data_IF_029232179862
#
_entry.id   IF_029232179862
#
_cell.length_a   1.000
_cell.length_b   1.000
_cell.length_c   1.000
_cell.angle_alpha   90.00
_cell.angle_beta   90.00
_cell.angle_gamma   90.00
#
_symmetry.space_group_name_H-M   'P 1'
#
loop_
_entity.id
_entity.type
_entity.pdbx_description
1 polymer ?
#
# COMPACT_ATOMS: atom_id res chain seq x y z
N UNK A 1 -41.23 -26.85 33.89
CA UNK A 1 -40.65 -26.43 32.82
C UNK A 1 -39.57 -25.76 33.38
N UNK A 2 -38.77 -26.17 32.82
CA UNK A 2 -37.08 -25.02 33.32
C UNK A 2 -36.92 -24.05 32.22
N UNK A 3 -36.42 -23.13 32.57
CA UNK A 3 -36.42 -21.57 31.69
C UNK A 3 -34.83 -21.69 31.62
N UNK A 4 -33.80 -21.75 30.51
CA UNK A 4 -32.66 -21.61 30.48
C UNK A 4 -32.53 -20.77 30.16
N UNK A 5 -32.20 -19.13 30.48
CA UNK A 5 -31.39 -18.50 29.76
C UNK A 5 -30.14 -18.42 29.26
N UNK A 6 -30.26 -18.87 28.22
CA UNK A 6 -28.81 -18.09 27.12
C UNK A 6 -28.35 -17.21 27.46
N UNK A 7 -27.72 -16.80 28.51
CA UNK A 7 -26.80 -15.15 28.14
C UNK A 7 -25.68 -15.27 26.93
N UNK A 8 -26.30 -14.34 26.24
CA UNK A 8 -25.94 -14.22 24.90
C UNK A 8 -24.87 -12.88 25.41
N UNK A 9 -23.54 -13.63 25.76
CA UNK A 9 -22.37 -13.18 26.11
C UNK A 9 -21.78 -12.47 24.55
N UNK A 10 -22.04 -11.56 23.96
CA UNK A 10 -21.64 -10.14 22.50
C UNK A 10 -20.04 -10.06 23.63
N UNK A 11 -19.36 -11.15 22.98
CA UNK A 11 -17.66 -11.09 23.03
C UNK A 11 -17.28 -9.60 21.52
N UNK A 12 -17.50 -8.75 22.32
CA UNK A 12 -16.55 -7.36 21.43
C UNK A 12 -15.04 -7.47 21.07
N UNK A 13 -14.60 -8.75 20.04
CA UNK A 13 -13.77 -9.06 19.59
C UNK A 13 -12.91 -7.33 18.56
N UNK A 14 -12.38 -6.82 19.39
CA UNK A 14 -11.77 -5.24 19.26
C UNK A 14 -10.80 -6.08 17.33
N UNK A 15 -11.04 -6.72 16.72
CA UNK A 15 -10.85 -7.05 15.55
C UNK A 15 -10.24 -5.93 14.84
N UNK A 16 -8.82 -5.85 14.54
CA UNK A 16 -7.99 -5.27 13.47
C UNK A 16 -8.58 -5.25 12.14
N UNK A 17 -9.16 -4.48 11.63
CA UNK A 17 -9.66 -5.04 10.23
C UNK A 17 -8.10 -4.66 9.35
N UNK A 18 -8.30 -5.52 8.06
CA UNK A 18 -6.97 -5.19 7.60
C UNK A 18 -7.55 -5.08 6.32
N UNK A 19 -7.03 -4.36 5.38
CA UNK A 19 -7.35 -3.58 4.11
C UNK A 19 -6.00 -4.07 2.86
N UNK A 20 -5.95 -4.53 2.12
CA UNK A 20 -5.40 -4.75 1.11
C UNK A 20 -5.24 -3.89 -0.22
N UNK A 21 -4.57 -3.66 -1.19
CA UNK A 21 -4.87 -2.76 -2.18
C UNK A 21 -5.67 -2.91 -2.79
N UNK A 22 -6.80 -1.94 -3.09
CA UNK A 22 -7.78 -1.92 -4.02
C UNK A 22 -7.92 -1.11 -5.37
N UNK A 23 -8.94 -0.55 -5.57
CA UNK A 23 -8.69 0.48 -7.03
C UNK A 23 -8.40 1.76 -7.06
N UNK A 24 -8.70 2.04 -6.26
CA UNK A 24 -8.45 3.71 -5.28
C UNK A 24 -7.07 3.94 -5.22
N UNK A 25 -6.37 2.64 -4.02
CA UNK A 25 -5.00 2.82 -3.69
C UNK A 25 -3.94 2.35 -5.17
N UNK A 26 -4.73 2.03 -6.28
CA UNK A 26 -4.18 0.84 -7.54
C UNK A 26 -3.84 2.37 -8.16
N UNK A 27 -5.02 3.29 -8.38
CA UNK A 27 -4.74 4.61 -9.33
C UNK A 27 -4.28 5.54 -8.95
N UNK A 28 -3.74 5.56 -7.51
CA UNK A 28 -2.99 6.63 -6.96
C UNK A 28 -1.49 6.25 -7.03
N UNK A 29 -1.22 4.92 -7.25
CA UNK A 29 0.18 4.41 -7.06
C UNK A 29 0.43 4.71 -8.87
N UNK A 30 -0.55 4.53 -9.74
CA UNK A 30 0.09 4.37 -11.53
C UNK A 30 0.03 5.94 -11.45
N UNK A 31 -1.02 7.16 -11.20
CA UNK A 31 -0.98 8.67 -11.23
C UNK A 31 0.38 8.55 -10.67
N UNK A 32 0.78 8.64 -9.11
CA UNK A 32 2.16 9.03 -8.99
C UNK A 32 3.57 8.50 -9.64
N UNK A 33 3.32 7.66 -10.09
CA UNK A 33 4.08 6.68 -11.34
C UNK A 33 3.99 7.63 -12.63
N UNK A 34 3.41 7.78 -13.44
CA UNK A 34 2.70 7.83 -14.49
C UNK A 34 3.29 10.10 -14.37
N UNK A 35 3.01 10.37 -13.58
CA UNK A 35 3.44 11.99 -13.27
C UNK A 35 5.52 11.70 -13.35
N UNK A 36 5.99 11.24 -13.01
CA UNK A 36 7.41 11.16 -12.71
C UNK A 36 7.68 10.92 -14.16
N UNK A 37 7.40 9.97 -14.15
CA UNK A 37 7.90 8.55 -15.75
C UNK A 37 6.55 7.64 -16.68
N UNK A 38 6.68 8.30 -17.81
CA UNK A 38 5.28 7.65 -18.23
C UNK A 38 5.51 6.86 -19.78
N UNK A 39 7.23 6.10 -19.52
CA UNK A 39 8.08 5.43 -20.26
C UNK A 39 7.68 3.89 -19.78
N UNK A 40 7.31 3.78 -18.07
CA UNK A 40 6.99 2.45 -17.67
C UNK A 40 6.22 1.85 -17.33
N UNK A 41 5.64 1.13 -16.93
CA UNK A 41 4.63 -0.03 -17.22
C UNK A 41 3.95 -0.57 -15.54
N UNK A 42 2.79 -0.75 -15.24
CA UNK A 42 2.57 -1.37 -14.40
C UNK A 42 2.61 -2.94 -14.22
N UNK A 43 3.52 -3.36 -13.62
CA UNK A 43 3.35 -5.13 -13.31
C UNK A 43 2.89 -5.67 -12.45
N UNK A 44 1.92 -6.29 -12.80
CA UNK A 44 1.20 -7.75 -11.89
C UNK A 44 2.07 -8.52 -11.22
N UNK A 45 3.18 -9.00 -11.41
CA UNK A 45 3.88 -9.68 -10.71
C UNK A 45 5.01 -8.85 -9.83
N UNK A 46 5.31 -7.84 -10.10
CA UNK A 46 6.01 -6.68 -8.99
C UNK A 46 5.31 -5.88 -7.92
N UNK A 47 3.84 -6.05 -8.49
CA UNK A 47 2.55 -6.05 -7.55
C UNK A 47 2.58 -7.40 -6.74
N UNK A 48 2.47 -8.39 -6.76
CA UNK A 48 2.58 -9.43 -5.79
C UNK A 48 3.89 -9.16 -4.99
N UNK A 49 5.21 -9.26 -5.60
CA UNK A 49 5.71 -8.80 -4.85
C UNK A 49 6.55 -8.03 -3.94
N UNK A 50 5.47 -7.16 -4.18
CA UNK A 50 5.81 -5.40 -3.64
C UNK A 50 5.21 -6.14 -2.08
N UNK A 51 4.08 -7.21 -2.71
CA UNK A 51 3.14 -7.38 -1.12
C UNK A 51 3.82 -8.48 -0.47
N UNK A 52 4.70 -9.25 -0.98
CA UNK A 52 5.53 -10.12 -0.14
C UNK A 52 6.72 -9.57 0.55
N UNK A 53 7.18 -8.55 -0.10
CA UNK A 53 8.18 -7.49 0.52
C UNK A 53 7.64 -6.87 1.75
N UNK A 54 6.63 -6.70 1.54
CA UNK A 54 5.66 -5.67 2.83
C UNK A 54 5.58 -7.05 3.99
N UNK A 55 5.35 -8.34 3.67
CA UNK A 55 5.40 -9.53 4.62
C UNK A 55 6.90 -9.84 5.09
N UNK A 56 7.64 -10.21 4.26
CA UNK A 56 9.16 -10.15 4.63
C UNK A 56 10.17 -9.92 3.38
N UNK A 57 10.76 -8.63 3.95
CA UNK A 57 11.77 -8.02 2.92
C UNK A 57 12.97 -8.51 2.44
N UNK A 58 13.24 -9.59 3.07
CA UNK A 58 14.39 -10.16 2.93
C UNK A 58 14.26 -11.08 1.50
N UNK A 59 13.34 -11.54 1.08
CA UNK A 59 13.56 -12.56 0.09
C UNK A 59 13.34 -12.18 -1.21
N UNK A 60 13.10 -10.96 -1.42
CA UNK A 60 12.35 -10.19 -2.62
C UNK A 60 13.20 -8.82 -3.45
N UNK A 61 13.77 -9.27 -4.43
CA UNK A 61 15.45 -8.30 -4.77
C UNK A 61 14.06 -7.31 -5.96
N UNK A 62 14.96 -6.12 -5.93
CA UNK A 62 14.61 -4.84 -7.21
C UNK A 62 15.73 -4.15 -7.08
N UNK A 63 15.45 -3.36 -8.28
CA UNK A 63 16.34 -2.43 -8.70
C UNK A 63 15.95 -1.19 -8.19
N UNK A 64 14.70 -1.00 -7.71
CA UNK A 64 14.67 0.37 -7.08
C UNK A 64 13.43 0.18 -6.03
N UNK A 65 13.62 0.62 -4.85
CA UNK A 65 12.43 0.47 -3.51
C UNK A 65 12.02 1.70 -2.94
N UNK A 66 10.76 2.34 -3.46
CA UNK A 66 10.32 3.39 -2.91
C UNK A 66 9.21 2.74 -1.99
N UNK A 67 9.31 3.36 -0.19
CA UNK A 67 9.03 2.45 0.49
C UNK A 67 7.75 3.71 1.14
N UNK A 68 6.32 3.62 1.57
CA UNK A 68 6.08 5.10 1.80
C UNK A 68 4.96 4.04 3.51
N UNK A 69 5.34 5.02 4.58
CA UNK A 69 4.01 4.59 5.78
C UNK A 69 3.88 5.81 6.10
N UNK A 70 2.83 6.19 6.59
CA UNK A 70 1.50 7.07 7.28
C UNK A 70 0.80 6.57 8.03
N UNK A 71 0.57 7.31 9.12
CA UNK A 71 -0.77 7.09 10.24
C UNK A 71 -1.78 8.91 10.15
N UNK A 72 -3.12 7.84 10.57
CA UNK A 72 -4.12 8.81 10.13
C UNK A 72 -4.76 8.27 11.95
N UNK A 73 -5.43 9.80 11.73
CA UNK A 73 -6.81 9.77 12.72
C UNK A 73 -7.64 8.54 12.41
N UNK A 74 -7.78 7.75 13.79
CA UNK A 74 -8.96 6.75 13.46
C UNK A 74 -10.44 7.17 12.57
N UNK A 75 -10.71 8.14 12.85
CA UNK A 75 -12.21 8.95 12.42
C UNK A 75 -11.83 9.63 11.31
N UNK A 76 -10.58 9.53 10.62
CA UNK A 76 -9.90 10.19 9.09
C UNK A 76 -11.11 9.33 8.09
N UNK A 77 -11.91 9.81 7.02
CA UNK A 77 -12.60 9.19 6.28
C UNK A 77 -12.65 9.60 5.37
N UNK A 78 -10.91 9.93 4.55
CA UNK A 78 -10.51 9.81 3.49
C UNK A 78 -10.56 8.46 2.56
N UNK A 79 -10.28 8.45 1.05
CA UNK A 79 -10.30 7.39 1.03
C UNK A 79 -9.15 6.92 0.66
N UNK A 80 -8.84 5.49 0.55
CA UNK A 80 -7.34 4.72 0.75
C UNK A 80 -6.70 5.68 -0.70
N UNK A 81 -7.35 5.76 -1.65
CA UNK A 81 -6.84 6.43 -2.84
C UNK A 81 -6.21 7.64 -2.36
N UNK A 82 -6.41 8.65 -1.27
CA UNK A 82 -5.86 9.73 -0.78
C UNK A 82 -5.09 9.31 0.14
N UNK A 83 -5.18 8.23 0.90
CA UNK A 83 -4.64 7.74 2.25
C UNK A 83 -3.31 7.80 1.35
N UNK A 84 -3.22 7.05 0.40
CA UNK A 84 -2.03 6.42 -0.58
C UNK A 84 -1.63 7.57 -0.88
N UNK A 85 -1.93 8.41 -1.72
CA UNK A 85 -0.98 9.81 -2.33
C UNK A 85 -0.32 10.29 -0.83
N UNK A 86 -0.79 10.57 -0.17
CA UNK A 86 -0.16 11.18 1.13
C UNK A 86 0.66 10.39 1.88
N UNK A 87 0.87 9.30 1.93
CA UNK A 87 2.00 8.57 2.49
C UNK A 87 2.93 8.70 1.49
N UNK A 88 2.83 8.84 0.20
CA UNK A 88 4.25 8.54 -1.25
C UNK A 88 4.18 9.69 -2.02
N UNK A 89 3.19 10.93 -2.10
CA UNK A 89 3.54 11.90 -2.94
C UNK A 89 5.19 12.76 -2.33
N UNK A 90 5.57 12.94 -1.18
CA UNK A 90 6.89 13.30 -0.73
C UNK A 90 7.76 12.40 -1.38
N UNK A 91 7.49 10.61 -0.97
CA UNK A 91 8.86 10.02 -1.84
C UNK A 91 9.07 9.87 -2.94
N UNK A 92 8.14 9.86 -3.48
CA UNK A 92 8.01 9.87 -4.85
C UNK A 92 8.92 11.35 -5.39
N UNK A 93 8.60 12.44 -4.99
CA UNK A 93 9.34 13.40 -5.28
C UNK A 93 10.82 14.17 -4.76
N UNK A 94 11.00 13.32 -3.59
CA UNK A 94 12.43 12.78 -3.31
C UNK A 94 12.99 11.70 -3.95
N UNK A 95 12.76 10.96 -4.73
CA UNK A 95 13.15 9.89 -5.51
C UNK A 95 12.78 10.29 -7.47
N UNK A 96 12.07 11.07 -7.49
CA UNK A 96 11.84 11.61 -8.58
C UNK A 96 12.48 11.61 -9.54
N UNK A 97 14.01 11.99 -9.50
CA UNK A 97 14.84 12.00 -10.39
C UNK A 97 15.61 10.45 -10.75
N UNK A 98 15.40 9.34 -9.99
CA UNK A 98 15.78 8.09 -10.17
C UNK A 98 14.65 7.87 -10.93
N UNK A 99 13.22 8.02 -10.49
CA UNK A 99 12.14 7.20 -11.41
C UNK A 99 12.22 7.92 -12.75
N UNK A 100 12.28 9.12 -12.56
CA UNK A 100 12.61 9.81 -14.34
C UNK A 100 13.43 9.10 -15.16
N UNK A 101 14.57 8.61 -14.48
CA UNK A 101 15.86 8.25 -15.25
C UNK A 101 15.50 6.31 -15.64
N UNK A 102 14.84 6.24 -15.07
CA UNK A 102 14.25 4.70 -15.16
C UNK A 102 14.04 3.98 -17.14
N UNK A 103 15.38 3.63 -17.77
CA UNK A 103 14.94 3.63 -18.66
C UNK A 103 13.44 2.84 -19.50
N UNK A 104 12.86 3.28 -20.95
CA UNK A 104 11.85 2.82 -21.25
C UNK A 104 11.45 1.15 -21.66
N UNK A 105 10.55 0.87 -20.93
CA UNK A 105 10.33 -0.63 -21.00
C UNK A 105 10.70 -0.76 -19.54
N UNK A 106 11.20 -0.51 -18.35
CA UNK A 106 11.31 -0.47 -17.18
C UNK A 106 10.08 -0.94 -16.62
N UNK A 107 9.96 -1.49 -15.41
CA UNK A 107 8.35 -2.18 -15.14
C UNK A 107 8.08 -1.46 -13.55
N UNK A 108 7.38 -1.59 -12.91
CA UNK A 108 6.92 -1.22 -11.19
C UNK A 108 5.64 -1.90 -11.15
N UNK A 109 5.37 -1.93 -9.80
CA UNK A 109 4.45 -2.65 -9.25
C UNK A 109 4.53 -2.52 -7.77
N UNK A 110 3.37 -2.05 -7.17
CA UNK A 110 2.71 -1.35 -5.62
C UNK A 110 1.91 -2.18 -4.94
N UNK A 111 2.13 -2.21 -3.65
CA UNK A 111 1.33 -2.84 -2.68
C UNK A 111 1.29 -2.07 -1.52
N UNK A 112 0.30 -2.45 -0.62
CA UNK A 112 -0.24 -1.74 0.83
C UNK A 112 -0.45 -3.03 1.66
N UNK A 113 -0.49 -2.49 2.70
CA UNK A 113 -0.91 -2.93 4.10
C UNK A 113 -1.44 -1.64 4.68
N UNK A 114 -2.93 -1.95 4.99
CA UNK A 114 -3.47 -0.88 5.57
C UNK A 114 -4.56 -1.31 6.78
N UNK A 115 -4.01 -0.82 8.13
CA UNK A 115 -4.60 -1.35 9.45
C UNK A 115 -5.34 -0.63 10.50
N UNK A 116 -6.40 -0.97 10.69
CA UNK A 116 -6.99 0.11 11.74
C UNK A 116 -7.17 -0.69 12.79
N UNK A 117 -6.44 0.63 13.93
CA UNK A 117 -6.42 0.23 15.48
C UNK A 117 -7.43 0.70 16.29
N UNK A 118 -7.48 0.34 17.36
CA UNK A 118 -8.69 1.72 18.55
C UNK A 118 -8.43 2.49 18.39
N UNK A 119 -6.92 3.49 17.64
CA UNK A 119 -6.70 4.89 18.26
C UNK A 119 -6.52 5.39 16.62
N UNK A 120 -6.06 4.59 15.80
CA UNK A 120 -5.11 4.98 14.45
C UNK A 120 -5.59 3.97 13.67
N UNK A 121 -5.53 5.03 11.95
CA UNK A 121 -5.49 4.23 10.93
C UNK A 121 -3.87 4.00 9.98
N UNK A 122 -3.31 3.33 9.89
CA UNK A 122 -2.02 2.75 9.62
C UNK A 122 -1.63 2.40 7.96
N UNK A 123 -1.33 2.95 7.25
CA UNK A 123 -0.75 2.95 5.73
C UNK A 123 0.55 2.17 5.82
N UNK A 124 0.63 1.07 5.44
CA UNK A 124 2.31 1.01 5.18
C UNK A 124 2.31 0.20 3.70
N UNK A 125 3.22 0.58 2.90
CA UNK A 125 3.01 0.17 1.41
C UNK A 125 4.98 0.68 0.47
N UNK A 126 4.84 -0.11 -0.57
CA UNK A 126 6.09 -0.20 -0.92
C UNK A 126 6.04 -0.40 -2.60
N UNK A 127 6.63 0.52 -3.53
CA UNK A 127 6.46 0.30 -4.73
C UNK A 127 8.16 -0.72 -5.52
N UNK A 128 7.85 -1.24 -5.96
CA UNK A 128 9.15 -2.03 -6.37
C UNK A 128 9.14 -2.18 -7.68
N UNK A 129 10.57 -1.65 -8.59
CA UNK A 129 10.95 -1.40 -9.47
C UNK A 129 12.01 -2.04 -10.45
N UNK A 130 12.10 -2.75 -11.78
CA UNK A 130 12.86 -3.80 -12.47
C UNK A 130 12.69 -2.54 -13.91
N UNK A 131 14.84 -2.61 -13.59
CA UNK A 131 14.81 -1.63 -15.04
C UNK A 131 15.15 -2.87 -16.11
N UNK A 132 14.73 -2.03 -17.40
CA UNK A 132 14.62 -2.77 -18.60
C UNK A 132 16.59 -3.16 -18.33
N UNK A 133 17.15 -4.15 -18.61
CA UNK A 133 17.86 -4.58 -18.85
C UNK A 133 18.75 -4.22 -20.87
#
# INVERSE_FOLDING_TARGET
MLLVFTVLACFLLNVASYETLNGQAKSAFKELNVILNRKIDWSDELEKKALEYLKSPSTVKADMIIKGKKTFPKDDTSSLGIKTWNAFDERFKKNGKKVRNLPEGSKYGCNLIFKTTAKNQILNGVCLYSKKK
#
